data_IF_929725800118
#
_entry.id   IF_929725800118
#
_cell.length_a   1.000
_cell.length_b   1.000
_cell.length_c   1.000
_cell.angle_alpha   90.00
_cell.angle_beta   90.00
_cell.angle_gamma   90.00
#
_symmetry.space_group_name_H-M   'P 1'
#
loop_
_entity.id
_entity.type
_entity.pdbx_description
1 polymer ?
#
# COMPACT_ATOMS: atom_id res chain seq x y z
N UNK A 1 -10.74 -3.55 -30.23
CA UNK A 1 -10.23 -2.10 -29.49
C UNK A 1 -9.17 -2.67 -28.25
N UNK A 2 -8.04 -2.07 -28.93
CA UNK A 2 -6.55 -1.64 -28.08
C UNK A 2 -6.92 -0.65 -27.66
N UNK A 3 -7.33 -0.43 -26.06
CA UNK A 3 -7.38 0.75 -25.26
C UNK A 3 -5.98 1.07 -25.44
N UNK A 4 -5.38 2.37 -25.62
CA UNK A 4 -4.07 2.30 -25.86
C UNK A 4 -4.25 3.01 -24.35
N UNK A 5 -3.38 1.98 -23.83
CA UNK A 5 -2.50 2.54 -22.52
C UNK A 5 -1.58 3.52 -22.25
N UNK A 6 -1.83 4.60 -21.64
CA UNK A 6 -1.01 5.83 -21.44
C UNK A 6 -0.63 5.36 -20.62
N UNK A 7 1.08 5.69 -20.43
CA UNK A 7 1.73 5.44 -18.85
C UNK A 7 1.53 5.95 -17.99
N UNK A 8 0.80 6.75 -17.95
CA UNK A 8 -0.15 7.63 -17.19
C UNK A 8 -1.44 6.23 -16.30
N UNK A 9 -2.00 5.89 -17.25
CA UNK A 9 -2.78 4.54 -16.45
C UNK A 9 -1.74 3.62 -16.08
N UNK A 10 -0.73 3.50 -16.22
CA UNK A 10 0.27 2.25 -15.78
C UNK A 10 0.47 2.95 -14.43
N UNK A 11 0.89 4.33 -14.25
CA UNK A 11 1.09 5.07 -12.90
C UNK A 11 0.29 4.83 -12.09
N UNK A 12 -1.56 5.32 -12.37
CA UNK A 12 -2.41 5.33 -11.39
C UNK A 12 -2.56 4.19 -11.16
N UNK A 13 -3.08 3.03 -11.66
CA UNK A 13 -2.89 1.82 -11.40
C UNK A 13 -2.09 0.87 -10.58
N UNK A 14 -0.50 1.31 -10.84
CA UNK A 14 0.50 0.91 -9.92
C UNK A 14 0.27 1.61 -8.63
N UNK A 15 0.23 2.80 -8.54
CA UNK A 15 0.01 3.33 -7.15
C UNK A 15 -1.63 2.88 -6.30
N UNK A 16 -2.82 2.02 -6.94
CA UNK A 16 -3.87 1.88 -6.47
C UNK A 16 -3.36 -0.04 -6.16
N UNK A 17 -2.53 -0.10 -6.64
CA UNK A 17 -2.10 -1.69 -6.85
C UNK A 17 -1.30 -1.93 -4.99
N UNK A 18 -0.43 -1.02 -4.66
CA UNK A 18 0.53 -0.70 -4.23
C UNK A 18 -0.39 -0.43 -2.91
N UNK A 19 -1.51 1.12 -2.85
CA UNK A 19 -2.33 1.26 -1.90
C UNK A 19 -3.14 -0.23 -1.34
N UNK A 20 -3.70 -0.76 -2.13
CA UNK A 20 -4.56 -2.01 -1.94
C UNK A 20 -3.60 -3.00 -1.23
N UNK A 21 -2.85 -3.27 -1.25
CA UNK A 21 -1.94 -4.67 -0.88
C UNK A 21 -1.31 -4.14 0.04
N UNK A 22 -1.15 -2.83 0.68
CA UNK A 22 -0.69 -2.29 1.88
C UNK A 22 -1.54 -2.00 3.00
N UNK A 23 -2.47 -1.68 2.40
CA UNK A 23 -3.83 -1.52 3.38
C UNK A 23 -4.47 -3.45 3.81
N UNK A 24 -4.67 -4.20 2.60
CA UNK A 24 -4.79 -5.66 2.79
C UNK A 24 -3.54 -6.32 3.67
N UNK A 25 -2.40 -6.09 3.43
CA UNK A 25 -1.53 -6.33 4.49
C UNK A 25 -1.76 -6.24 5.60
N UNK A 26 -2.47 -5.33 6.06
CA UNK A 26 -2.92 -3.96 7.44
C UNK A 26 -3.55 -5.44 8.28
N UNK A 27 -4.66 -5.77 7.55
CA UNK A 27 -5.74 -6.42 7.91
C UNK A 27 -5.06 -8.11 8.65
N UNK A 28 -3.80 -8.36 8.53
CA UNK A 28 -3.42 -9.55 8.34
C UNK A 28 -2.03 -9.83 9.74
N UNK A 29 -1.59 -8.02 9.91
CA UNK A 29 -0.65 -7.95 10.84
C UNK A 29 -0.46 -8.18 11.71
N UNK A 30 -2.16 -7.58 12.37
CA UNK A 30 -2.57 -8.33 13.67
C UNK A 30 -2.41 -9.65 13.93
N UNK A 31 -2.90 -10.74 13.28
CA UNK A 31 -3.17 -12.15 13.50
C UNK A 31 -1.59 -12.71 12.94
N UNK A 32 0.00 -12.01 12.59
CA UNK A 32 0.62 -12.39 12.52
C UNK A 32 2.34 -11.78 14.01
N UNK A 33 1.32 -10.67 14.50
CA UNK A 33 1.67 -10.01 15.72
C UNK A 33 1.58 -11.30 16.70
N UNK A 34 0.19 -11.70 16.64
CA UNK A 34 -0.82 -12.61 17.64
C UNK A 34 0.54 -14.30 17.37
N UNK A 35 0.78 -14.61 16.39
CA UNK A 35 1.21 -15.60 16.22
C UNK A 35 3.09 -15.61 16.78
N UNK A 36 3.29 -14.72 16.65
CA UNK A 36 4.88 -14.36 17.12
C UNK A 36 4.92 -14.25 18.43
N UNK A 37 3.93 -14.20 18.99
CA UNK A 37 3.83 -13.69 20.96
C UNK A 37 4.89 -14.41 21.49
N UNK A 38 5.79 -15.48 21.20
CA UNK A 38 6.67 -15.71 21.83
C UNK A 38 8.09 -14.62 21.78
N UNK A 39 8.14 -14.89 20.79
CA UNK A 39 9.66 -14.30 19.56
C UNK A 39 9.45 -13.03 19.58
N UNK A 40 9.76 -12.02 20.61
CA UNK A 40 9.99 -10.74 20.60
C UNK A 40 10.53 -9.66 19.13
N UNK A 41 11.77 -10.42 18.80
CA UNK A 41 12.34 -9.64 18.10
C UNK A 41 11.31 -9.26 16.34
N UNK A 42 10.76 -10.78 16.49
CA UNK A 42 9.10 -10.85 15.05
C UNK A 42 8.40 -10.10 15.13
N UNK A 43 7.87 -10.16 16.68
CA UNK A 43 6.85 -8.88 16.70
C UNK A 43 7.09 -7.61 16.62
N UNK A 44 8.68 -7.16 16.82
CA UNK A 44 9.13 -6.21 16.57
C UNK A 44 9.46 -5.71 14.90
N UNK A 45 9.34 -6.73 14.39
CA UNK A 45 10.14 -6.46 13.27
C UNK A 45 8.53 -6.52 12.55
N UNK A 46 7.10 -7.44 12.78
CA UNK A 46 6.48 -7.20 12.35
C UNK A 46 4.99 -6.17 12.33
N UNK A 47 5.38 -5.59 13.83
CA UNK A 47 5.36 -4.54 13.86
C UNK A 47 5.44 -3.23 13.03
N UNK A 48 6.93 -3.29 13.24
CA UNK A 48 7.45 -2.45 12.09
C UNK A 48 6.97 -2.31 10.41
N UNK A 49 6.80 -3.40 9.96
CA UNK A 49 6.30 -3.86 8.64
C UNK A 49 4.49 -3.03 8.60
N UNK A 50 3.80 -3.36 9.36
CA UNK A 50 2.64 -2.75 10.18
C UNK A 50 2.88 -1.43 9.53
N UNK A 51 3.22 -0.53 10.07
CA UNK A 51 3.42 0.92 10.29
C UNK A 51 4.49 1.68 8.97
N UNK A 52 4.87 0.75 8.37
CA UNK A 52 5.56 1.29 6.93
C UNK A 52 4.43 0.87 5.74
N UNK A 53 3.28 -0.20 6.31
CA UNK A 53 2.23 -0.16 4.91
C UNK A 53 1.48 0.88 5.34
N UNK A 54 0.86 1.34 6.53
CA UNK A 54 0.51 2.32 6.63
C UNK A 54 1.43 3.35 6.10
N UNK A 55 2.19 3.84 6.57
CA UNK A 55 3.22 5.13 5.55
C UNK A 55 2.85 4.88 3.84
N UNK A 56 2.90 3.89 3.85
CA UNK A 56 2.97 3.02 1.83
C UNK A 56 1.64 3.76 1.21
N UNK A 57 0.28 3.35 2.09
CA UNK A 57 -1.18 3.75 1.62
C UNK A 57 -1.15 4.98 1.89
N UNK A 58 -1.31 5.94 2.71
CA UNK A 58 -1.39 6.94 2.74
C UNK A 58 -0.56 7.68 1.42
N UNK A 59 0.97 7.86 1.37
CA UNK A 59 1.45 8.29 0.60
C UNK A 59 1.02 7.57 -0.49
N UNK A 60 0.67 6.58 -1.33
CA UNK A 60 0.03 6.37 -2.31
C UNK A 60 -1.48 7.03 -2.85
N UNK A 61 -1.83 7.38 -1.26
CA UNK A 61 -3.27 7.93 -1.72
C UNK A 61 -3.39 10.00 -1.79
N UNK A 62 -2.05 10.53 -1.00
CA UNK A 62 -1.56 11.78 -1.69
C UNK A 62 -1.15 11.77 -3.16
N UNK A 63 -0.25 10.87 -3.54
CA UNK A 63 -0.09 10.94 -4.92
C UNK A 63 -0.72 10.83 -6.04
N UNK A 64 -2.36 9.77 -5.95
CA UNK A 64 -3.33 9.85 -6.30
C UNK A 64 -3.70 11.18 -6.31
N UNK A 65 -3.87 11.78 -5.27
CA UNK A 65 -4.99 13.27 -4.85
C UNK A 65 -4.21 14.30 -6.34
N UNK A 66 -2.76 13.96 -5.86
CA UNK A 66 -1.86 15.16 -7.07
C UNK A 66 -2.15 14.83 -8.19
N UNK A 67 -2.18 13.36 -9.00
CA UNK A 67 -2.26 12.94 -10.18
C UNK A 67 -3.91 13.71 -10.57
N UNK A 68 -4.76 12.89 -9.90
CA UNK A 68 -6.00 13.59 -10.44
C UNK A 68 -6.48 15.37 -10.26
N UNK A 69 -5.41 15.72 -9.26
CA UNK A 69 -5.52 17.56 -10.02
C UNK A 69 -4.63 18.18 -10.75
N UNK A 70 -4.15 17.31 -11.34
CA UNK A 70 -3.12 17.59 -12.94
C UNK A 70 -3.66 17.54 -14.02
N UNK A 71 -5.06 16.86 -13.81
CA UNK A 71 -5.83 16.87 -15.05
C UNK A 71 -5.35 15.66 -15.51
N UNK A 72 -4.77 14.09 -14.97
CA UNK A 72 -4.67 13.14 -15.89
C UNK A 72 -5.79 12.27 -15.61
N UNK A 73 -7.05 12.15 -14.96
CA UNK A 73 -8.42 11.67 -14.81
C UNK A 73 -9.01 12.10 -15.69
#
# INVERSE_FOLDING_TARGET
MASQHTPADDIVYDLVSIQYHALKGGELHDRYVKDAEEHRDVVDFLEQVRDEDARRAVRCHELLGQLTKSGIG
#
